data_IF_631717346117
#
_entry.id   IF_631717346117
#
_cell.length_a   1.000
_cell.length_b   1.000
_cell.length_c   1.000
_cell.angle_alpha   90.00
_cell.angle_beta   90.00
_cell.angle_gamma   90.00
#
_symmetry.space_group_name_H-M   'P 1'
#
loop_
_entity.id
_entity.type
_entity.pdbx_description
1 polymer ?
#
# COMPACT_ATOMS: atom_id res chain seq x y z
N UNK A 1 11.10 -4.56 -4.31
CA UNK A 1 12.49 -3.63 -3.36
C UNK A 1 12.06 -4.11 -2.04
N UNK A 2 10.58 -2.77 -1.79
CA UNK A 2 10.21 -2.54 -0.81
C UNK A 2 9.74 -3.95 0.84
N UNK A 3 9.47 -4.96 0.08
CA UNK A 3 8.91 -6.23 0.49
C UNK A 3 10.58 -7.15 1.05
N UNK A 4 11.51 -6.87 0.51
CA UNK A 4 12.75 -7.40 0.90
C UNK A 4 13.38 -6.72 1.63
N UNK A 5 13.38 -5.25 2.01
CA UNK A 5 13.70 -4.65 3.02
C UNK A 5 12.74 -4.53 4.30
N UNK A 6 11.55 -4.94 3.65
CA UNK A 6 11.03 -5.20 5.08
C UNK A 6 11.73 -6.60 5.85
N UNK A 7 11.40 -7.74 4.80
CA UNK A 7 12.12 -9.27 5.03
C UNK A 7 12.90 -9.20 6.17
N UNK A 8 14.25 -8.88 5.30
CA UNK A 8 15.61 -8.65 6.00
C UNK A 8 16.00 -7.36 7.52
N UNK A 9 14.85 -6.78 7.55
CA UNK A 9 14.69 -5.88 8.89
C UNK A 9 13.86 -5.11 8.95
N UNK A 10 13.32 -6.10 10.04
CA UNK A 10 11.54 -5.74 10.16
C UNK A 10 12.06 -5.09 11.86
N UNK A 11 12.64 -4.98 12.36
CA UNK A 11 12.67 -5.08 13.55
C UNK A 11 12.41 -3.33 14.26
N UNK A 12 12.42 -2.65 13.48
CA UNK A 12 12.30 -0.90 13.62
C UNK A 12 10.40 -1.13 13.62
N UNK A 13 9.97 -2.13 12.42
CA UNK A 13 8.42 -1.72 12.28
C UNK A 13 7.98 -2.47 12.91
N UNK A 14 8.74 -3.97 14.14
CA UNK A 14 8.09 -4.43 15.23
C UNK A 14 8.19 -4.22 16.34
N UNK A 15 9.13 -3.03 16.36
CA UNK A 15 9.26 -2.13 17.75
C UNK A 15 8.05 -1.29 18.18
N UNK A 16 7.73 -0.57 16.95
CA UNK A 16 6.61 0.53 16.96
C UNK A 16 5.15 -0.50 17.04
N UNK A 17 5.13 -1.39 16.53
CA UNK A 17 4.14 -2.23 16.70
C UNK A 17 3.98 -2.81 17.74
N UNK A 18 4.90 -2.67 18.70
CA UNK A 18 4.77 -3.12 20.18
C UNK A 18 4.97 -1.89 21.10
N UNK A 19 4.84 -0.82 20.89
CA UNK A 19 5.11 0.72 21.40
C UNK A 19 4.09 1.41 21.03
N UNK A 20 4.06 1.79 20.02
CA UNK A 20 2.46 2.60 19.50
C UNK A 20 1.20 1.75 19.17
N UNK A 21 1.04 0.69 18.29
CA UNK A 21 0.40 0.16 18.84
C UNK A 21 -0.61 -1.14 19.69
N UNK A 22 0.55 -1.30 20.40
CA UNK A 22 0.82 -1.98 21.86
C UNK A 22 -0.27 -3.73 21.87
N UNK A 23 1.08 -4.34 20.45
CA UNK A 23 1.27 -5.52 19.33
C UNK A 23 2.14 -6.51 20.66
N UNK A 24 1.68 -7.56 20.95
CA UNK A 24 2.37 -8.35 20.92
C UNK A 24 3.46 -9.02 20.29
N UNK A 25 4.63 -9.18 20.47
CA UNK A 25 5.95 -9.75 19.40
C UNK A 25 5.23 -11.18 18.71
N UNK A 26 4.53 -11.84 18.78
CA UNK A 26 3.99 -12.87 17.32
C UNK A 26 3.28 -11.89 16.94
N UNK A 27 1.72 -11.18 17.17
CA UNK A 27 1.24 -10.61 16.32
C UNK A 27 1.75 -9.58 15.26
N UNK A 28 2.94 -8.66 16.11
CA UNK A 28 3.42 -7.79 15.08
C UNK A 28 4.07 -8.52 14.04
N UNK A 29 4.76 -9.76 14.82
CA UNK A 29 5.72 -10.35 13.29
C UNK A 29 4.62 -10.99 12.11
N UNK A 30 3.62 -11.49 12.48
CA UNK A 30 2.30 -12.09 11.46
C UNK A 30 2.26 -10.42 10.93
N UNK A 31 1.69 -9.57 11.46
CA UNK A 31 1.42 -8.33 10.97
C UNK A 31 2.36 -7.73 9.55
N UNK A 32 4.08 -8.01 9.91
CA UNK A 32 4.79 -7.87 9.04
C UNK A 32 4.96 -8.43 7.97
N UNK A 33 4.03 -9.93 8.09
CA UNK A 33 4.71 -11.17 7.32
C UNK A 33 3.22 -10.87 6.02
N UNK A 34 2.06 -9.94 6.79
CA UNK A 34 0.79 -9.72 5.68
C UNK A 34 1.30 -8.76 5.02
N UNK A 35 1.57 -7.67 5.51
CA UNK A 35 2.22 -6.67 4.58
C UNK A 35 3.25 -7.26 3.71
N UNK A 36 4.40 -7.94 3.90
CA UNK A 36 5.28 -8.10 2.46
C UNK A 36 4.17 -9.04 1.67
N UNK A 37 3.30 -10.16 2.26
CA UNK A 37 2.30 -10.66 1.35
C UNK A 37 1.82 -9.15 0.16
N UNK A 38 1.07 -8.59 1.01
CA UNK A 38 0.64 -7.12 0.02
C UNK A 38 1.32 -6.64 -0.88
N UNK A 39 2.66 -6.88 -0.52
CA UNK A 39 3.15 -6.04 -1.52
C UNK A 39 3.74 -7.09 -2.25
N UNK A 40 3.99 -7.96 -2.62
CA UNK A 40 4.33 -9.47 -3.56
C UNK A 40 3.16 -9.44 -4.15
N UNK A 41 1.48 -9.56 -3.47
CA UNK A 41 0.39 -10.14 -3.98
C UNK A 41 0.14 -9.21 -5.11
N UNK A 42 -0.07 -8.23 -5.34
CA UNK A 42 -0.55 -6.98 -5.72
C UNK A 42 0.62 -6.64 -6.88
N UNK A 43 1.67 -6.45 -6.89
CA UNK A 43 3.14 -6.56 -7.38
C UNK A 43 3.14 -7.55 -8.73
N UNK A 44 2.52 -9.04 -8.45
CA UNK A 44 2.30 -9.70 -9.58
C UNK A 44 0.67 -9.87 -9.97
N UNK A 45 -0.26 -9.34 -9.21
CA UNK A 45 -1.58 -9.09 -10.05
C UNK A 45 -1.27 -8.03 -10.90
N UNK A 46 -0.72 -7.44 -11.07
CA UNK A 46 -0.62 -5.72 -11.93
C UNK A 46 0.30 -6.04 -13.21
N UNK A 47 1.27 -7.40 -12.79
CA UNK A 47 1.99 -7.63 -14.22
C UNK A 47 0.86 -8.84 -15.02
N UNK A 48 0.19 -9.84 -13.99
CA UNK A 48 -0.78 -10.61 -14.38
C UNK A 48 -2.12 -9.91 -15.34
N UNK A 49 -2.48 -8.91 -14.99
CA UNK A 49 -3.18 -7.97 -15.36
C UNK A 49 -2.77 -7.20 -17.09
N UNK A 50 -2.01 -6.73 -16.75
CA UNK A 50 -0.43 -6.08 -18.09
C UNK A 50 -0.83 -7.41 -19.32
N UNK A 51 -0.35 -8.47 -18.71
CA UNK A 51 0.11 -9.84 -19.52
C UNK A 51 -0.94 -10.45 -20.55
N UNK A 52 -2.39 -9.58 -19.86
CA UNK A 52 -3.31 -10.67 -20.51
C UNK A 52 -3.71 -10.35 -21.80
N UNK A 53 -4.11 -11.52 -22.85
CA UNK A 53 -4.59 -10.25 -24.20
C UNK A 53 -5.67 -10.11 -23.90
N UNK A 54 -5.33 -8.37 -24.17
CA UNK A 54 -6.78 -7.45 -24.03
C UNK A 54 -7.85 -7.70 -25.54
N UNK A 55 -7.88 -9.07 -26.31
CA UNK A 55 -8.43 -9.04 -27.40
C UNK A 55 -9.25 -10.04 -27.01
N UNK A 56 -10.59 -9.69 -27.53
CA UNK A 56 -11.74 -10.28 -26.56
C UNK A 56 -12.32 -10.74 -28.25
N UNK A 57 -13.20 -12.13 -28.15
CA UNK A 57 -14.04 -12.77 -29.03
C UNK A 57 -15.04 -11.91 -29.22
N UNK A 58 -15.66 -11.64 -31.04
CA UNK A 58 -16.64 -11.00 -31.01
C UNK A 58 -16.29 -11.15 -32.70
N UNK A 59 -17.69 -11.02 -33.26
CA UNK A 59 -18.38 -11.19 -34.35
C UNK A 59 -17.44 -11.11 -35.62
N UNK A 60 -17.70 -11.41 -36.61
CA UNK A 60 -16.56 -11.05 -37.81
C UNK A 60 -16.64 -10.11 -38.00
N UNK A 61 -15.71 -9.75 -38.34
CA UNK A 61 -15.40 -8.14 -38.75
C UNK A 61 -15.23 -6.99 -37.63
N UNK A 62 -15.43 -7.37 -36.08
CA UNK A 62 -14.80 -6.88 -35.19
C UNK A 62 -13.69 -7.39 -33.97
N UNK A 63 -13.30 -5.83 -34.01
CA UNK A 63 -11.67 -6.32 -32.55
C UNK A 63 -12.47 -5.73 -31.24
N UNK A 64 -12.72 -6.72 -30.88
CA UNK A 64 -12.81 -6.21 -29.52
C UNK A 64 -11.62 -6.33 -28.13
N UNK A 65 -11.60 -5.57 -27.58
CA UNK A 65 -10.37 -5.11 -26.56
C UNK A 65 -10.93 -4.48 -25.24
N UNK A 66 -10.23 -5.08 -24.26
CA UNK A 66 -10.04 -4.61 -23.19
C UNK A 66 -8.58 -3.83 -22.68
N UNK A 67 -8.71 -2.70 -22.11
CA UNK A 67 -7.66 -2.24 -21.96
C UNK A 67 -8.02 -2.08 -20.29
N UNK A 68 -6.96 -2.45 -18.87
CA UNK A 68 -7.00 -1.08 -17.71
C UNK A 68 -6.08 -0.06 -18.02
N UNK A 69 -6.74 1.05 -17.05
CA UNK A 69 -6.36 2.63 -16.95
C UNK A 69 -6.48 3.02 -15.45
N UNK A 70 -5.50 3.61 -15.34
CA UNK A 70 -5.45 4.76 -13.61
C UNK A 70 -6.47 5.33 -13.85
N UNK A 71 -7.12 4.89 -12.31
CA UNK A 71 -8.10 5.98 -11.66
C UNK A 71 -8.06 7.34 -11.40
N UNK A 72 -6.37 7.56 -11.17
CA UNK A 72 -6.05 9.01 -10.93
C UNK A 72 -5.68 9.38 -9.62
N UNK A 73 -6.73 9.79 -8.89
CA UNK A 73 -5.60 9.97 -7.44
C UNK A 73 -6.65 9.32 -6.21
N UNK A 74 -5.94 8.57 -5.17
CA UNK A 74 -6.83 7.84 -4.13
C UNK A 74 -6.10 8.23 -2.53
N UNK A 75 -7.08 8.33 -1.81
CA UNK A 75 -7.18 9.01 -0.50
C UNK A 75 -7.31 7.13 0.27
N UNK A 76 -6.37 6.95 1.08
CA UNK A 76 -6.17 5.74 2.19
C UNK A 76 -6.05 6.33 3.71
N UNK A 77 -7.30 5.95 3.46
CA UNK A 77 -7.04 6.17 5.64
C UNK A 77 -7.33 4.82 6.00
N UNK A 78 -6.28 4.48 6.97
CA UNK A 78 -5.51 3.31 7.59
C UNK A 78 -6.22 3.31 9.10
N UNK A 79 -6.54 2.37 9.69
CA UNK A 79 -6.88 2.03 11.36
C UNK A 79 -5.54 1.95 11.98
N UNK A 80 -5.81 1.89 13.39
CA UNK A 80 -4.93 1.68 14.31
C UNK A 80 -4.50 0.15 14.74
N UNK A 81 -5.74 -0.74 14.10
CA UNK A 81 -5.29 -2.16 14.87
C UNK A 81 -4.49 -2.89 14.02
N UNK A 82 -4.25 -2.60 12.63
CA UNK A 82 -3.13 -2.96 11.44
C UNK A 82 -2.60 -1.82 10.69
N UNK A 83 -1.67 -0.71 11.65
CA UNK A 83 -1.43 0.10 11.05
C UNK A 83 -0.25 -0.46 9.82
N UNK A 84 0.38 -1.21 9.80
CA UNK A 84 1.96 -1.46 8.76
C UNK A 84 0.35 -2.04 8.02
N UNK A 85 -0.22 -3.22 7.94
CA UNK A 85 -0.25 -4.52 6.89
C UNK A 85 -1.66 -3.67 6.16
N UNK A 86 -2.69 -3.24 6.78
CA UNK A 86 -3.76 -2.90 5.23
C UNK A 86 -3.34 -1.19 5.30
N UNK A 87 -2.30 -0.46 5.87
CA UNK A 87 -1.45 0.78 5.53
C UNK A 87 -1.06 0.07 4.07
N UNK A 88 -0.21 -0.63 4.21
CA UNK A 88 0.91 -0.81 2.87
C UNK A 88 -0.13 -2.18 1.86
N UNK A 89 -1.29 -2.40 2.53
CA UNK A 89 -2.10 -3.10 1.59
C UNK A 89 -3.11 -2.28 0.11
N UNK A 90 -3.54 -0.70 0.81
CA UNK A 90 -3.68 0.03 0.33
C UNK A 90 -3.03 0.22 -0.74
N UNK A 91 -1.61 1.20 -0.26
CA UNK A 91 -1.18 2.34 -0.94
C UNK A 91 -0.37 0.85 -1.99
N UNK A 92 -0.13 -0.22 -1.91
CA UNK A 92 0.42 -1.35 -2.59
C UNK A 92 -0.20 -1.46 -4.13
N UNK A 93 -1.98 -1.95 -3.83
CA UNK A 93 -2.56 -1.46 -4.33
C UNK A 93 -2.56 -0.97 -5.52
N UNK A 94 -3.07 0.41 -5.01
CA UNK A 94 -3.13 1.99 -5.82
C UNK A 94 -2.02 2.01 -6.48
N UNK A 95 -0.73 1.72 -5.60
CA UNK A 95 0.39 2.37 -6.36
C UNK A 95 0.44 1.68 -8.00
N UNK A 96 0.48 0.48 -7.60
CA UNK A 96 0.53 -1.32 -8.52
C UNK A 96 -0.07 -0.97 -9.89
N UNK A 97 -1.46 -0.33 -9.84
CA UNK A 97 -2.18 0.43 -11.00
C UNK A 97 -2.11 1.40 -11.72
N UNK A 98 -0.34 2.57 -10.89
CA UNK A 98 -0.49 3.77 -11.60
C UNK A 98 -1.12 4.81 -10.98
N UNK A 99 -1.89 4.77 -9.92
CA UNK A 99 -2.42 6.08 -9.33
C UNK A 99 -1.65 6.60 -8.22
N UNK A 100 -1.96 7.73 -7.91
CA UNK A 100 -1.35 8.54 -7.14
C UNK A 100 -2.21 7.76 -5.67
N UNK A 101 -1.27 8.52 -4.72
CA UNK A 101 -1.68 7.81 -3.16
C UNK A 101 -1.64 9.03 -2.61
N UNK A 102 -2.74 9.79 -1.65
CA UNK A 102 -2.55 10.73 -0.71
C UNK A 102 -3.00 9.33 0.84
N UNK A 103 -2.13 9.44 1.80
CA UNK A 103 -2.45 8.56 2.77
C UNK A 103 -2.45 9.43 4.06
N UNK A 104 -3.67 8.83 4.98
CA UNK A 104 -3.65 9.29 5.93
C UNK A 104 -3.73 8.18 7.35
N UNK A 105 -2.52 7.86 7.94
CA UNK A 105 -3.00 6.97 8.79
C UNK A 105 -3.45 7.42 9.93
N UNK A 106 -4.22 6.74 11.04
CA UNK A 106 -4.68 6.84 12.19
C UNK A 106 -3.66 7.53 13.23
N UNK A 107 -4.12 8.38 14.17
CA UNK A 107 -3.40 9.22 14.54
C UNK A 107 -2.41 8.79 15.94
N UNK A 108 -2.98 7.88 16.63
CA UNK A 108 -2.75 6.93 17.09
C UNK A 108 -0.94 5.88 16.64
N UNK A 109 -1.16 5.74 15.72
CA UNK A 109 0.07 5.42 14.82
C UNK A 109 0.97 6.07 14.16
N UNK A 110 0.95 7.52 14.01
CA UNK A 110 2.07 8.15 13.28
C UNK A 110 3.05 8.26 12.73
N UNK A 111 3.77 6.85 13.61
CA UNK A 111 5.26 6.68 13.78
C UNK A 111 5.47 5.57 12.28
N UNK A 112 4.48 4.97 12.62
CA UNK A 112 4.38 3.32 12.14
C UNK A 112 3.75 4.21 10.44
N UNK A 113 3.01 4.84 10.59
CA UNK A 113 2.38 5.72 9.52
C UNK A 113 3.78 6.08 8.74
N UNK A 114 4.81 7.03 9.17
CA UNK A 114 5.30 7.63 8.65
C UNK A 114 6.56 6.90 8.05
N UNK A 115 6.80 5.67 8.75
CA UNK A 115 7.97 5.01 8.67
C UNK A 115 8.02 3.93 7.43
N UNK A 116 6.28 3.08 7.32
CA UNK A 116 6.09 3.05 6.10
C UNK A 116 6.35 3.76 4.86
N UNK A 117 5.72 4.69 4.80
CA UNK A 117 5.66 6.01 3.81
C UNK A 117 7.68 6.35 3.31
N UNK A 118 7.91 6.54 4.61
CA UNK A 118 9.94 6.75 4.45
C UNK A 118 10.38 5.50 3.63
N UNK A 119 10.07 4.35 3.79
CA UNK A 119 10.77 3.35 2.92
C UNK A 119 9.81 2.59 1.87
N UNK A 120 9.13 3.32 1.16
CA UNK A 120 8.18 3.43 -0.21
C UNK A 120 9.40 4.68 -1.03
N UNK A 121 9.30 5.64 -0.35
CA UNK A 121 10.32 6.66 -0.95
C UNK A 121 11.88 6.40 -0.96
N UNK A 122 12.53 5.96 0.48
CA UNK A 122 13.88 5.12 0.07
C UNK A 122 13.42 3.93 -0.93
N UNK A 123 12.97 3.42 -1.66
CA UNK A 123 12.84 2.72 -2.47
C UNK A 123 12.01 3.12 -4.30
N UNK A 124 12.19 4.59 -3.98
CA UNK A 124 12.08 5.08 -5.64
C UNK A 124 10.72 5.57 -5.50
N UNK A 125 10.01 5.56 -5.00
CA UNK A 125 8.73 5.65 -4.85
C UNK A 125 8.42 7.33 -4.81
N UNK A 126 8.05 8.21 -5.61
CA UNK A 126 8.49 9.38 -5.84
C UNK A 126 7.42 10.42 -4.81
N UNK A 127 7.39 11.40 -3.99
CA UNK A 127 7.06 12.41 -3.12
C UNK A 127 5.80 12.67 -3.92
N UNK A 128 5.75 12.63 -5.40
CA UNK A 128 4.63 12.98 -6.03
C UNK A 128 3.64 12.11 -6.15
N UNK A 129 3.96 10.69 -6.08
CA UNK A 129 2.58 9.32 -6.05
C UNK A 129 2.68 9.38 -4.79
N UNK A 130 2.95 9.56 -3.81
CA UNK A 130 2.75 8.67 -2.56
C UNK A 130 3.20 10.38 -1.48
N UNK A 131 2.01 10.58 -0.55
CA UNK A 131 1.84 11.94 -0.16
C UNK A 131 0.87 10.97 1.55
N UNK A 132 1.79 11.57 2.38
CA UNK A 132 1.68 11.12 4.08
C UNK A 132 1.09 12.63 4.29
N UNK A 133 -0.33 12.54 5.14
CA UNK A 133 -0.97 13.41 5.57
C UNK A 133 -0.89 12.81 7.00
N UNK A 134 -0.63 13.67 8.27
CA UNK A 134 -0.94 13.25 9.96
C UNK A 134 -1.82 14.42 10.38
N UNK A 135 -2.57 13.82 11.22
CA UNK A 135 -3.65 14.47 11.99
C UNK A 135 -4.66 13.50 12.85
N UNK A 136 -5.61 14.29 13.20
CA UNK A 136 -6.68 13.54 13.92
C UNK A 136 -8.11 13.62 12.90
N UNK A 137 -8.93 13.23 13.18
CA UNK A 137 -10.31 12.91 12.80
C UNK A 137 -10.88 14.64 11.72
N UNK A 138 -10.27 15.26 12.49
CA UNK A 138 -10.80 16.55 11.89
C UNK A 138 -10.09 16.82 10.29
N UNK A 139 -8.60 16.42 10.02
CA UNK A 139 -8.52 16.24 8.98
C UNK A 139 -8.67 15.05 7.72
N UNK A 140 -9.35 14.41 8.38
CA UNK A 140 -9.96 13.43 7.98
C UNK A 140 -11.21 13.89 7.37
N UNK A 141 -11.59 14.76 7.87
CA UNK A 141 -13.25 15.22 7.42
C UNK A 141 -12.64 16.44 5.92
N UNK A 142 -11.95 16.62 6.12
CA UNK A 142 -11.13 17.90 5.38
C UNK A 142 -10.86 17.28 3.79
N UNK A 143 -10.50 15.80 3.86
CA UNK A 143 -10.01 15.28 2.62
C UNK A 143 -11.26 14.46 1.44
#
# INVERSE_FOLDING_TARGET
>A
AIANDIETSPYELIYFLMHEAGKTIYNAMDEIREAIDFLRYYSEEIIKIHNRDSILDGPTGEINTLSYSEKGHFLCISPWNFPVAILIGQISAALACGNRVTVKPSEHTSILGYLVIKKFHKHGVPVSALELILGDGTYGDAL
#
